data_IF_277321799808
#
_entry.id   IF_277321799808
#
_cell.length_a   1.000
_cell.length_b   1.000
_cell.length_c   1.000
_cell.angle_alpha   90.00
_cell.angle_beta   90.00
_cell.angle_gamma   90.00
#
_symmetry.space_group_name_H-M   'P 1'
#
loop_
_entity.id
_entity.type
_entity.pdbx_description
1 polymer ?
#
# COMPACT_ATOMS: atom_id res chain seq x y z
N UNK A 1 0.98 -34.19 -11.77
CA UNK A 1 0.28 -33.32 -10.58
C UNK A 1 1.07 -32.37 -10.65
N UNK A 2 0.01 -30.73 -11.45
CA UNK A 2 0.30 -29.50 -11.78
C UNK A 2 -0.71 -28.78 -10.61
N UNK A 3 0.08 -28.03 -9.91
CA UNK A 3 -0.71 -27.50 -9.27
C UNK A 3 -1.22 -25.86 -9.83
N UNK A 4 -2.22 -25.51 -9.04
CA UNK A 4 -3.47 -24.47 -9.35
C UNK A 4 -2.19 -23.37 -9.36
N UNK A 5 -2.59 -22.75 -10.82
CA UNK A 5 -1.72 -21.11 -10.66
C UNK A 5 -3.27 -20.68 -10.32
N UNK A 6 -3.23 -19.80 -8.96
CA UNK A 6 -4.20 -19.10 -8.39
C UNK A 6 -3.81 -17.79 -8.88
N UNK A 7 -4.40 -17.48 -10.39
CA UNK A 7 -4.47 -16.41 -11.06
C UNK A 7 -5.07 -15.36 -9.92
N UNK A 8 -4.47 -14.26 -9.49
CA UNK A 8 -4.97 -13.41 -8.37
C UNK A 8 -5.65 -12.31 -9.47
N UNK A 9 -6.81 -12.03 -9.56
CA UNK A 9 -7.46 -11.26 -9.90
C UNK A 9 -7.08 -10.25 -9.13
N UNK A 10 -5.87 -9.35 -9.83
CA UNK A 10 -5.27 -8.01 -9.06
C UNK A 10 -6.85 -6.60 -9.40
N UNK A 11 -7.71 -6.69 -8.42
CA UNK A 11 -8.98 -5.66 -8.47
C UNK A 11 -7.99 -4.19 -9.03
N UNK A 12 -7.84 -3.72 -10.30
CA UNK A 12 -8.03 -2.31 -10.83
C UNK A 12 -7.95 -1.02 -9.66
N UNK A 13 -6.86 -0.71 -9.80
CA UNK A 13 -6.59 0.37 -8.39
C UNK A 13 -6.73 1.68 -9.05
N UNK A 14 -7.86 2.51 -8.54
CA UNK A 14 -8.06 3.42 -9.19
C UNK A 14 -7.02 4.76 -8.48
N UNK A 15 -6.29 5.50 -9.51
CA UNK A 15 -6.19 6.75 -8.40
C UNK A 15 -7.27 7.98 -8.21
N UNK A 16 -7.27 8.54 -7.30
CA UNK A 16 -7.86 9.84 -6.51
C UNK A 16 -6.87 11.08 -5.77
N UNK A 17 -7.17 12.01 -6.91
CA UNK A 17 -6.75 12.95 -5.79
C UNK A 17 -7.34 13.80 -4.83
N UNK A 18 -7.16 13.59 -3.54
CA UNK A 18 -8.24 14.13 -2.54
C UNK A 18 -8.02 16.15 -2.72
N UNK A 19 -9.49 16.94 -2.20
CA UNK A 19 -9.39 17.83 -2.27
C UNK A 19 -9.22 19.07 -0.65
N UNK A 20 -8.44 17.97 -0.10
CA UNK A 20 -7.88 17.90 1.46
C UNK A 20 -6.45 18.33 1.64
N UNK A 21 -5.67 17.62 0.88
CA UNK A 21 -4.15 17.29 0.95
C UNK A 21 -3.68 17.74 -0.47
N UNK A 22 -4.38 17.48 -1.67
CA UNK A 22 -3.94 17.70 -2.68
C UNK A 22 -3.11 16.61 -3.09
N UNK A 23 -3.19 15.37 -2.42
CA UNK A 23 -2.35 14.02 -2.63
C UNK A 23 -3.44 13.33 -3.81
N UNK A 24 -2.62 12.38 -4.49
CA UNK A 24 -3.22 11.31 -5.34
C UNK A 24 -3.21 9.70 -4.31
N UNK A 25 -4.34 9.71 -3.79
CA UNK A 25 -4.59 8.16 -3.22
C UNK A 25 -4.46 7.12 -4.23
N UNK A 26 -4.33 5.60 -4.12
CA UNK A 26 -4.86 4.27 -4.24
C UNK A 26 -5.89 4.21 -3.74
N UNK A 27 -7.13 3.64 -4.60
CA UNK A 27 -8.64 2.89 -4.16
C UNK A 27 -8.69 2.00 -4.88
N UNK A 28 -8.80 0.98 -4.15
CA UNK A 28 -9.14 -0.74 -4.21
C UNK A 28 -10.83 -0.31 -4.82
N UNK A 29 -10.73 -0.87 -5.70
CA UNK A 29 -11.84 -1.28 -7.05
C UNK A 29 -13.42 -1.93 -5.87
N UNK A 30 -13.10 -2.58 -5.21
CA UNK A 30 -13.89 -3.16 -3.56
C UNK A 30 -14.19 -1.77 -3.06
N UNK A 31 -13.67 -1.16 -3.03
CA UNK A 31 -13.95 0.43 -1.75
C UNK A 31 -14.54 1.87 -2.43
N UNK A 32 -15.06 1.14 -3.00
CA UNK A 32 -16.15 2.31 -3.72
C UNK A 32 -17.90 2.82 -3.30
N UNK A 33 -17.20 2.84 -1.92
CA UNK A 33 -18.62 3.31 -1.51
C UNK A 33 -19.71 4.50 -2.17
N UNK A 34 -20.52 3.42 -3.05
CA UNK A 34 -21.39 4.13 -3.76
C UNK A 34 -22.34 5.52 -2.92
N UNK A 35 -22.05 6.73 -4.37
CA UNK A 35 -22.26 7.60 -3.87
C UNK A 35 -21.54 8.99 -2.86
N UNK A 36 -20.94 10.09 -3.19
CA UNK A 36 -20.81 10.86 -2.75
C UNK A 36 -19.67 11.76 -2.40
N UNK A 37 -18.69 10.87 -3.82
CA UNK A 37 -17.34 11.65 -3.87
C UNK A 37 -16.59 10.89 -2.51
N UNK A 38 -16.57 9.94 -1.87
CA UNK A 38 -15.89 9.82 -0.86
C UNK A 38 -15.38 8.45 -0.91
N UNK A 39 -14.14 8.35 -0.72
CA UNK A 39 -13.79 7.08 -0.42
C UNK A 39 -12.47 6.50 0.31
N UNK A 40 -12.20 4.87 0.33
CA UNK A 40 -11.37 5.18 1.47
C UNK A 40 -9.85 4.47 0.50
N UNK A 41 -9.07 4.97 1.01
CA UNK A 41 -7.63 4.82 0.18
C UNK A 41 -6.96 3.51 0.83
N UNK A 42 -6.15 2.79 0.38
CA UNK A 42 -5.11 1.85 0.67
C UNK A 42 -4.42 2.10 1.89
N UNK A 43 -3.81 3.67 2.22
CA UNK A 43 -3.31 4.24 3.22
C UNK A 43 -4.37 4.14 4.83
N UNK A 44 -5.50 4.24 4.58
CA UNK A 44 -6.98 4.02 5.70
C UNK A 44 -7.11 5.28 5.19
N UNK A 45 -6.50 6.46 4.39
CA UNK A 45 -7.47 7.96 4.35
C UNK A 45 -8.82 8.00 3.29
N UNK A 46 -9.60 8.50 4.49
CA UNK A 46 -10.87 8.84 3.51
C UNK A 46 -10.67 9.95 2.76
N UNK A 47 -10.77 9.79 1.43
CA UNK A 47 -10.23 10.76 0.58
C UNK A 47 -11.61 11.38 -0.10
N UNK A 48 -11.68 12.54 0.26
CA UNK A 48 -13.08 13.64 -0.74
C UNK A 48 -12.63 13.51 -2.54
N UNK A 49 -12.80 12.93 -2.97
CA UNK A 49 -12.17 13.47 -4.53
C UNK A 49 -12.26 15.61 -4.98
N UNK A 50 -11.01 15.64 -5.42
CA UNK A 50 -10.83 16.94 -6.08
C UNK A 50 -12.22 17.39 -7.42
N UNK A 51 -12.10 18.42 -7.37
CA UNK A 51 -12.75 18.84 -8.74
C UNK A 51 -12.40 18.07 -9.75
N UNK A 52 -12.54 17.67 -10.86
CA UNK A 52 -12.45 17.26 -12.24
C UNK A 52 -11.45 18.07 -12.65
N UNK A 53 -11.55 19.49 -12.33
CA UNK A 53 -10.62 20.72 -13.04
C UNK A 53 -9.41 20.79 -12.71
N UNK A 54 -9.47 20.33 -11.15
CA UNK A 54 -8.08 20.38 -10.19
C UNK A 54 -6.94 19.80 -11.16
N UNK A 55 -5.59 19.95 -10.68
CA UNK A 55 -4.54 19.21 -11.45
C UNK A 55 -4.50 17.96 -10.72
N UNK A 56 -3.74 16.98 -11.25
CA UNK A 56 -3.89 15.72 -10.49
C UNK A 56 -2.85 16.00 -9.55
N UNK A 57 -2.86 15.61 -8.16
CA UNK A 57 -2.14 15.54 -6.93
C UNK A 57 -0.45 14.59 -7.50
N UNK A 58 0.40 14.57 -6.34
CA UNK A 58 1.21 13.72 -6.05
C UNK A 58 0.67 12.30 -5.26
N UNK A 59 1.36 11.52 -6.08
CA UNK A 59 1.05 10.16 -5.61
C UNK A 59 1.69 10.25 -3.46
N UNK A 60 0.53 10.15 -2.90
CA UNK A 60 0.42 9.73 -1.66
C UNK A 60 1.56 8.51 -1.01
N UNK A 61 2.73 9.06 -0.47
CA UNK A 61 4.28 8.54 -0.32
C UNK A 61 3.28 6.77 0.64
N UNK A 62 2.38 6.77 1.27
CA UNK A 62 2.19 5.47 1.96
C UNK A 62 1.07 4.79 0.82
N UNK A 63 0.45 5.04 -0.33
CA UNK A 63 0.19 4.45 -1.16
C UNK A 63 1.11 3.83 -1.88
N UNK A 64 2.05 4.67 -2.33
CA UNK A 64 2.92 4.13 -3.39
C UNK A 64 3.43 3.09 -2.77
N UNK A 65 4.12 3.11 -1.41
CA UNK A 65 4.24 2.06 -0.43
C UNK A 65 4.13 0.79 -0.49
N UNK A 66 2.65 0.78 -0.50
CA UNK A 66 1.52 -0.30 -0.56
C UNK A 66 1.27 -0.73 -1.57
N UNK A 67 1.60 -0.44 -2.91
CA UNK A 67 1.96 -0.39 -4.40
C UNK A 67 2.81 -1.85 -4.06
N UNK A 68 2.03 -2.94 -4.66
CA UNK A 68 3.03 -4.34 -4.71
C UNK A 68 3.44 -4.33 -6.30
N UNK A 69 4.92 -4.64 -6.28
CA UNK A 69 5.31 -3.87 -7.75
C UNK A 69 5.11 -5.66 -8.46
N UNK A 70 4.25 -5.42 -9.52
CA UNK A 70 3.85 -6.65 -9.96
C UNK A 70 5.27 -7.13 -10.30
N UNK A 71 5.60 -8.38 -9.45
CA UNK A 71 7.03 -9.08 -10.18
C UNK A 71 6.51 -9.71 -11.38
N UNK A 72 6.44 -9.17 -12.34
CA UNK A 72 6.61 -9.92 -14.01
C UNK A 72 7.67 -10.10 -14.44
N UNK A 73 8.72 -11.06 -14.22
CA UNK A 73 9.35 -11.68 -14.81
C UNK A 73 10.38 -10.77 -15.91
N UNK A 74 11.12 -10.11 -15.73
CA UNK A 74 12.28 -9.86 -16.63
C UNK A 74 13.76 -10.55 -16.08
N UNK A 75 14.27 -11.57 -16.03
CA UNK A 75 15.06 -11.88 -15.68
C UNK A 75 16.46 -11.27 -16.23
N UNK A 76 17.45 -11.03 -15.28
CA UNK A 76 18.40 -10.25 -15.62
C UNK A 76 18.66 -9.08 -15.15
N UNK A 77 19.12 -8.95 -14.35
CA UNK A 77 20.51 -8.21 -13.40
C UNK A 77 20.79 -8.46 -11.97
N UNK A 78 22.09 -8.40 -11.70
CA UNK A 78 22.55 -9.22 -10.54
C UNK A 78 22.39 -8.22 -9.36
N UNK A 79 21.43 -7.43 -9.28
CA UNK A 79 21.46 -5.99 -7.82
C UNK A 79 20.36 -6.18 -7.03
N UNK A 80 19.08 -7.16 -6.49
CA UNK A 80 18.21 -7.44 -5.81
C UNK A 80 18.56 -7.88 -4.35
N UNK A 81 19.67 -8.87 -4.11
CA UNK A 81 20.14 -9.18 -3.05
C UNK A 81 20.37 -8.36 -2.06
N UNK A 82 20.99 -7.76 -1.81
CA UNK A 82 21.07 -6.54 -0.87
C UNK A 82 20.15 -5.82 -0.31
N UNK A 83 19.45 -5.19 -1.30
CA UNK A 83 18.42 -4.35 -1.16
C UNK A 83 17.30 -4.98 -0.70
N UNK A 84 16.92 -5.73 -0.50
CA UNK A 84 16.45 -7.23 -0.33
C UNK A 84 16.13 -7.55 1.38
N UNK A 85 17.34 -7.37 1.44
CA UNK A 85 17.93 -7.92 3.02
C UNK A 85 17.93 -6.63 3.56
N UNK A 86 18.37 -5.52 3.18
CA UNK A 86 17.96 -4.55 4.41
C UNK A 86 16.69 -4.10 4.31
N UNK A 87 15.64 -3.84 3.34
CA UNK A 87 14.03 -4.13 3.63
C UNK A 87 14.02 -5.42 4.95
N UNK A 88 13.91 -5.93 4.66
CA UNK A 88 13.85 -7.40 5.57
C UNK A 88 14.09 -6.90 6.37
N UNK A 89 15.52 -6.43 6.61
CA UNK A 89 16.30 -6.51 8.25
C UNK A 89 15.07 -4.85 8.94
N UNK A 90 15.06 -4.43 7.76
CA UNK A 90 14.49 -3.11 8.80
C UNK A 90 13.09 -3.24 9.22
N UNK A 91 12.36 -4.00 8.35
CA UNK A 91 11.16 -4.99 9.03
C UNK A 91 11.13 -5.70 10.71
N UNK A 92 12.25 -6.84 10.34
CA UNK A 92 12.35 -7.06 11.83
C UNK A 92 12.27 -6.63 12.69
N UNK A 93 13.46 -5.45 12.66
CA UNK A 93 13.73 -4.56 13.69
C UNK A 93 12.65 -3.74 14.12
N UNK A 94 11.60 -3.79 13.31
CA UNK A 94 9.93 -2.77 13.43
C UNK A 94 9.21 -4.04 13.88
N UNK A 95 8.85 -5.32 13.76
CA UNK A 95 8.65 -6.34 14.55
C UNK A 95 8.67 -6.50 15.86
N UNK A 96 10.61 -6.59 16.34
CA UNK A 96 11.22 -6.91 17.15
C UNK A 96 10.97 -5.84 18.32
N UNK A 97 10.57 -4.52 17.42
CA UNK A 97 10.72 -3.56 18.77
C UNK A 97 9.16 -3.68 19.04
N UNK A 98 7.96 -3.67 18.22
CA UNK A 98 6.47 -4.01 18.94
C UNK A 98 6.71 -5.19 20.24
N UNK A 99 6.93 -6.52 19.53
CA UNK A 99 6.62 -7.76 20.14
C UNK A 99 7.61 -7.25 21.64
N UNK A 100 8.53 -6.31 21.57
CA UNK A 100 9.39 -6.43 23.21
C UNK A 100 8.42 -5.07 23.51
N UNK A 101 7.60 -4.44 23.08
CA UNK A 101 6.59 -3.44 23.85
C UNK A 101 5.66 -4.06 24.18
N UNK A 102 4.81 -5.25 23.65
CA UNK A 102 3.88 -5.92 23.95
C UNK A 102 3.76 -6.92 25.00
N UNK A 103 5.08 -7.48 25.04
CA UNK A 103 5.80 -8.22 26.35
C UNK A 103 5.78 -7.44 27.44
N UNK A 104 6.39 -6.09 27.28
CA UNK A 104 6.33 -5.71 28.75
C UNK A 104 5.32 -5.23 29.20
N UNK A 105 4.30 -4.33 28.42
CA UNK A 105 3.15 -4.58 28.76
C UNK A 105 1.87 -5.23 29.25
N UNK A 106 2.41 -6.64 29.28
CA UNK A 106 1.87 -7.61 30.00
C UNK A 106 2.77 -8.02 31.33
N UNK A 107 3.90 -6.99 31.68
CA UNK A 107 4.48 -7.32 33.06
C UNK A 107 3.88 -6.58 34.70
N UNK A 108 3.07 -5.62 33.45
CA UNK A 108 2.24 -4.31 34.38
C UNK A 108 0.57 -4.72 35.15
N UNK A 109 0.27 -6.20 34.97
CA UNK A 109 -0.65 -6.40 35.36
C UNK A 109 -0.76 -7.35 36.26
#
# INVERSE_FOLDING_TARGET
>A
MSAPVTRSVRGAQVLITSAVDGLAHDIEESEVLVGHGRYVAMCGAVVLSASLAAPTGRVCRPCAALRCPDLSEEVGERRPARAARRAQSRWLAVCSVIMRGTLRHQAVA
#
